data_IF_071468376848
#
_entry.id   IF_071468376848
#
_cell.length_a   1.000
_cell.length_b   1.000
_cell.length_c   1.000
_cell.angle_alpha   90.00
_cell.angle_beta   90.00
_cell.angle_gamma   90.00
#
_symmetry.space_group_name_H-M   'P 1'
#
loop_
_entity.id
_entity.type
_entity.pdbx_description
1 polymer ?
#
# COMPACT_ATOMS: atom_id res chain seq x y z
N UNK A 1 58.15 0.57 -8.28
CA UNK A 1 56.77 0.09 -8.57
C UNK A 1 55.14 0.32 -7.57
N UNK A 2 55.40 1.33 -7.13
CA UNK A 2 54.34 1.62 -5.63
C UNK A 2 53.46 2.81 -6.24
N UNK A 3 53.95 3.75 -7.32
CA UNK A 3 53.16 5.26 -7.59
C UNK A 3 52.18 5.16 -8.50
N UNK A 4 51.82 4.09 -9.07
CA UNK A 4 50.82 3.88 -10.33
C UNK A 4 49.49 3.11 -10.17
N UNK A 5 48.99 2.68 -8.98
CA UNK A 5 48.14 2.34 -8.33
C UNK A 5 47.47 2.86 -7.70
N UNK A 6 47.93 4.15 -7.23
CA UNK A 6 46.88 4.94 -6.11
C UNK A 6 46.21 6.04 -7.31
N UNK A 7 46.08 6.00 -8.13
CA UNK A 7 45.81 7.41 -9.10
C UNK A 7 44.61 6.54 -10.11
N UNK A 8 44.47 5.15 -9.94
CA UNK A 8 43.09 4.38 -10.62
C UNK A 8 41.78 4.41 -9.72
N UNK A 9 41.91 4.94 -8.56
CA UNK A 9 40.67 5.08 -7.23
C UNK A 9 39.92 6.21 -7.52
N UNK A 10 40.25 7.20 -8.02
CA UNK A 10 39.57 8.13 -8.53
C UNK A 10 39.02 8.56 -9.45
N UNK A 11 38.01 7.68 -9.49
CA UNK A 11 36.92 7.53 -10.07
C UNK A 11 35.85 8.79 -9.88
N UNK A 12 36.78 10.16 -10.23
CA UNK A 12 36.08 11.51 -10.48
C UNK A 12 34.04 10.56 -10.30
N UNK A 13 33.09 10.62 -9.69
CA UNK A 13 32.10 10.32 -9.71
C UNK A 13 31.67 10.88 -10.46
N UNK A 14 30.92 10.79 -11.56
CA UNK A 14 29.99 11.39 -13.05
C UNK A 14 28.92 12.44 -12.43
N UNK A 15 29.23 13.61 -13.07
CA UNK A 15 28.51 14.86 -12.87
C UNK A 15 27.08 14.28 -12.55
N UNK A 16 26.18 13.64 -13.73
CA UNK A 16 25.42 12.89 -13.82
C UNK A 16 25.19 11.72 -12.12
N UNK A 17 25.82 11.00 -12.26
CA UNK A 17 25.67 9.86 -11.41
C UNK A 17 25.51 10.95 -9.81
N UNK A 18 26.78 12.33 -9.56
CA UNK A 18 26.98 12.51 -7.92
C UNK A 18 25.26 13.42 -7.93
N UNK A 19 24.56 13.67 -9.16
CA UNK A 19 23.43 14.58 -8.48
C UNK A 19 23.62 16.21 -9.11
N UNK A 20 24.59 16.42 -9.52
CA UNK A 20 25.02 17.74 -9.40
C UNK A 20 24.92 18.41 -10.93
N UNK A 21 24.30 17.30 -12.09
CA UNK A 21 23.91 18.00 -13.09
C UNK A 21 22.80 18.86 -12.94
N UNK A 22 23.09 20.03 -13.62
CA UNK A 22 22.23 20.70 -13.96
C UNK A 22 20.87 20.59 -15.41
N UNK A 23 20.19 20.48 -15.36
CA UNK A 23 19.46 20.17 -15.95
C UNK A 23 18.34 21.65 -16.12
N UNK A 24 17.82 21.96 -17.21
CA UNK A 24 16.43 23.44 -17.45
C UNK A 24 15.38 22.43 -17.25
N UNK A 25 14.43 23.49 -16.10
CA UNK A 25 13.01 23.43 -16.03
C UNK A 25 12.41 22.61 -16.72
N UNK A 26 12.19 23.10 -17.72
CA UNK A 26 11.84 22.33 -18.72
C UNK A 26 11.85 20.56 -18.87
N UNK A 27 13.47 20.31 -19.02
CA UNK A 27 13.58 18.87 -18.78
C UNK A 27 13.56 18.48 -17.63
N UNK A 28 13.79 19.17 -15.93
CA UNK A 28 13.20 18.43 -15.17
C UNK A 28 11.21 18.12 -15.27
N UNK A 29 11.17 19.39 -15.37
CA UNK A 29 9.04 18.83 -16.13
C UNK A 29 9.01 17.53 -16.65
N UNK A 30 9.28 17.38 -17.84
CA UNK A 30 9.48 16.26 -18.68
C UNK A 30 9.51 15.17 -18.05
N UNK A 31 10.98 15.04 -17.07
CA UNK A 31 10.85 13.50 -16.52
C UNK A 31 10.43 13.65 -15.67
N UNK A 32 9.77 14.33 -14.82
CA UNK A 32 8.43 13.88 -13.34
C UNK A 32 7.49 13.74 -14.37
N UNK A 33 7.17 14.50 -15.65
CA UNK A 33 5.67 14.57 -16.47
C UNK A 33 5.30 12.60 -17.48
N UNK A 34 6.93 12.15 -17.37
CA UNK A 34 7.11 10.73 -18.36
C UNK A 34 6.73 10.02 -17.44
N UNK A 35 6.67 9.79 -16.08
CA UNK A 35 6.45 8.90 -14.75
C UNK A 35 5.61 8.90 -14.78
N UNK A 36 4.76 10.09 -14.64
CA UNK A 36 3.17 9.74 -14.13
C UNK A 36 2.06 10.65 -14.54
N UNK A 37 1.23 10.85 -15.97
CA UNK A 37 0.27 11.79 -16.38
C UNK A 37 -0.61 12.19 -15.48
N UNK A 38 -0.94 11.51 -13.94
CA UNK A 38 -2.05 12.14 -13.39
C UNK A 38 -1.06 13.44 -12.21
N UNK A 39 -0.18 13.34 -12.37
CA UNK A 39 0.47 14.67 -12.06
C UNK A 39 0.76 15.77 -12.57
N UNK A 40 0.60 17.38 -12.02
CA UNK A 40 1.32 18.52 -12.44
C UNK A 40 2.58 18.81 -11.89
N UNK A 41 3.42 19.32 -12.67
CA UNK A 41 4.31 19.74 -12.01
C UNK A 41 4.33 21.19 -12.12
N UNK A 42 4.57 21.81 -11.08
CA UNK A 42 4.13 23.28 -10.58
C UNK A 42 5.13 23.84 -10.65
N UNK A 43 6.14 23.20 -9.45
CA UNK A 43 7.78 24.04 -9.91
C UNK A 43 8.74 23.21 -9.66
N UNK A 44 10.08 23.23 -10.17
CA UNK A 44 11.40 22.36 -10.06
C UNK A 44 12.46 22.68 -9.48
N UNK A 45 13.07 22.43 -8.56
CA UNK A 45 14.84 23.13 -8.44
C UNK A 45 15.66 23.25 -9.44
N UNK A 46 16.85 23.72 -8.81
CA UNK A 46 17.65 23.99 -9.78
C UNK A 46 18.44 22.62 -10.41
N UNK A 47 18.23 21.34 -9.37
CA UNK A 47 19.18 19.79 -9.55
C UNK A 47 18.33 18.98 -9.71
N UNK A 48 18.35 17.78 -10.44
CA UNK A 48 17.12 16.70 -10.30
C UNK A 48 17.06 16.27 -8.64
N UNK A 49 18.18 16.04 -7.85
CA UNK A 49 17.55 15.72 -6.29
C UNK A 49 17.50 17.16 -5.46
N UNK A 50 16.90 18.37 -6.46
CA UNK A 50 16.40 19.18 -5.15
C UNK A 50 14.69 18.46 -4.95
N UNK A 51 13.82 19.01 -4.77
CA UNK A 51 12.40 18.56 -4.71
C UNK A 51 11.47 18.88 -5.30
N UNK A 52 10.76 18.70 -6.34
CA UNK A 52 9.84 19.48 -7.51
C UNK A 52 8.55 19.54 -6.32
N UNK A 53 7.73 20.64 -6.43
CA UNK A 53 6.65 20.84 -6.53
C UNK A 53 5.23 20.41 -7.36
N UNK A 54 4.47 19.23 -6.43
CA UNK A 54 3.59 18.41 -7.90
C UNK A 54 2.17 18.86 -7.55
N UNK A 55 0.91 18.42 -8.24
CA UNK A 55 0.35 18.19 -7.81
C UNK A 55 -0.14 17.17 -8.37
N UNK A 56 -1.55 16.74 -7.43
CA UNK A 56 -2.15 15.57 -7.93
C UNK A 56 -3.75 15.50 -8.66
N UNK A 57 -3.69 15.77 -9.99
CA UNK A 57 -4.95 16.47 -10.75
C UNK A 57 -6.56 15.81 -9.97
N UNK A 58 -6.25 14.62 -9.81
CA UNK A 58 -7.37 13.59 -9.09
C UNK A 58 -8.01 14.68 -7.95
N UNK A 59 -6.96 14.77 -6.82
CA UNK A 59 -7.41 15.06 -5.68
C UNK A 59 -7.06 16.88 -5.40
N UNK A 60 -6.30 17.31 -6.19
CA UNK A 60 -5.77 19.02 -6.35
C UNK A 60 -4.91 19.36 -5.08
N UNK A 61 -4.40 18.17 -4.65
CA UNK A 61 -2.99 18.30 -3.23
C UNK A 61 -1.56 18.56 -4.14
N UNK A 62 -1.80 19.71 -3.20
CA UNK A 62 0.33 19.84 -3.82
C UNK A 62 0.88 19.41 -2.55
N UNK A 63 2.28 18.91 -3.15
CA UNK A 63 3.36 18.50 -1.80
C UNK A 63 4.70 18.56 -2.78
N UNK A 64 5.53 18.55 -2.05
CA UNK A 64 7.42 18.10 -2.08
C UNK A 64 7.65 17.16 -2.31
N UNK A 65 7.92 16.57 -3.83
CA UNK A 65 8.85 15.72 -4.24
C UNK A 65 10.26 15.36 -5.11
N UNK A 66 10.48 14.52 -4.08
CA UNK A 66 12.14 14.35 -4.98
C UNK A 66 11.65 13.20 -6.34
N UNK A 67 12.47 13.48 -7.47
CA UNK A 67 12.20 12.84 -8.61
C UNK A 67 12.69 11.34 -8.33
N UNK A 68 13.78 10.99 -7.90
CA UNK A 68 14.46 9.46 -7.31
C UNK A 68 12.83 8.78 -6.59
N UNK A 69 12.28 9.72 -5.52
CA UNK A 69 11.27 8.81 -4.67
C UNK A 69 9.82 8.67 -5.47
N UNK A 70 10.01 9.76 -6.68
CA UNK A 70 8.45 9.59 -7.14
C UNK A 70 8.67 8.10 -8.72
N UNK A 71 9.93 8.24 -9.27
CA UNK A 71 10.35 7.85 -10.04
C UNK A 71 10.93 5.91 -10.05
N UNK A 72 11.97 6.15 -8.67
CA UNK A 72 12.34 4.64 -8.37
C UNK A 72 11.99 3.83 -7.07
N UNK A 73 11.02 4.97 -6.40
CA UNK A 73 10.59 3.80 -5.10
C UNK A 73 8.75 4.31 -5.26
N UNK A 74 8.68 4.85 -6.35
CA UNK A 74 6.89 4.70 -6.59
C UNK A 74 6.06 5.69 -5.90
N UNK A 75 6.50 6.68 -5.22
CA UNK A 75 5.70 7.29 -3.89
C UNK A 75 5.26 8.00 -4.84
N UNK A 76 3.83 8.49 -4.41
CA UNK A 76 2.73 9.08 -5.11
C UNK A 76 1.91 10.22 -3.90
N UNK A 77 1.51 11.11 -4.45
CA UNK A 77 0.32 11.66 -3.35
C UNK A 77 0.06 11.84 -2.29
N UNK A 78 0.49 12.27 -1.11
CA UNK A 78 0.52 11.68 0.12
C UNK A 78 -0.51 11.93 0.78
N UNK A 79 -1.85 12.68 0.13
CA UNK A 79 -3.08 12.73 0.44
C UNK A 79 -4.20 11.38 -0.44
N UNK A 80 -3.33 11.06 -1.29
CA UNK A 80 -4.29 9.73 -1.80
C UNK A 80 -3.71 8.45 -1.08
N UNK A 81 -2.48 8.76 -0.86
CA UNK A 81 -1.29 7.59 -0.84
C UNK A 81 -1.34 7.69 0.71
N UNK A 82 -1.78 8.50 1.60
CA UNK A 82 -2.22 8.23 2.58
C UNK A 82 -2.90 7.51 3.21
N UNK A 83 -1.79 6.50 3.88
CA UNK A 83 -2.58 5.31 4.94
C UNK A 83 -3.53 4.49 4.27
N UNK A 84 -4.13 5.21 3.58
CA UNK A 84 -5.49 4.09 3.80
C UNK A 84 -5.84 4.07 2.23
N UNK A 85 -6.00 2.79 1.61
CA UNK A 85 -6.38 1.86 0.39
C UNK A 85 -7.98 2.42 -0.13
N UNK A 86 -7.78 2.78 -1.21
CA UNK A 86 -9.22 3.14 -1.80
C UNK A 86 -10.09 1.79 -1.58
N UNK A 87 -10.25 0.80 -0.80
CA UNK A 87 -10.73 0.25 -0.15
C UNK A 87 -11.13 0.59 1.48
N UNK A 88 -9.93 1.05 1.84
CA UNK A 88 -10.42 1.48 3.52
C UNK A 88 -11.18 2.54 3.02
N UNK A 89 -11.09 3.51 1.97
CA UNK A 89 -11.45 4.81 2.02
C UNK A 89 -13.13 4.33 1.96
N UNK A 90 -13.56 3.35 0.96
CA UNK A 90 -14.94 3.07 0.48
C UNK A 90 -15.85 2.55 1.68
N UNK A 91 -14.71 1.46 3.19
CA UNK A 91 -15.03 0.98 4.31
C UNK A 91 -15.50 2.23 4.85
N UNK A 92 -14.97 3.37 5.09
CA UNK A 92 -14.90 4.19 5.92
C UNK A 92 -16.10 5.00 5.63
N UNK A 93 -16.54 5.63 4.75
CA UNK A 93 -17.42 6.13 4.11
C UNK A 93 -18.86 5.80 4.50
N UNK A 94 -19.00 4.37 3.72
CA UNK A 94 -19.80 3.77 4.50
C UNK A 94 -20.53 3.36 5.88
N UNK A 95 -19.26 3.24 6.23
CA UNK A 95 -19.62 3.25 7.93
C UNK A 95 -20.27 4.70 8.52
N UNK A 96 -19.16 5.70 8.40
CA UNK A 96 -20.07 6.59 8.12
C UNK A 96 -21.02 7.29 8.11
N UNK A 97 -21.55 7.41 7.19
CA UNK A 97 -23.29 7.50 6.59
C UNK A 97 -23.80 6.39 6.84
N UNK A 98 -23.81 5.30 7.80
CA UNK A 98 -24.34 4.43 8.15
C UNK A 98 -24.55 4.48 9.74
N UNK A 99 -23.82 5.63 10.19
CA UNK A 99 -23.77 6.24 11.65
C UNK A 99 -23.06 5.16 12.18
N UNK A 100 -22.35 4.00 12.22
CA UNK A 100 -21.88 2.98 12.81
C UNK A 100 -20.67 3.54 13.86
N UNK A 101 -20.75 2.95 14.95
CA UNK A 101 -19.31 3.14 15.40
C UNK A 101 -17.92 2.68 14.87
N UNK A 102 -16.92 3.09 15.24
CA UNK A 102 -16.07 1.94 14.68
C UNK A 102 -14.35 2.77 14.64
N UNK A 103 -13.51 2.12 15.13
CA UNK A 103 -11.97 2.38 15.42
C UNK A 103 -11.29 2.51 14.06
N UNK A 104 -9.83 3.13 13.89
CA UNK A 104 -9.08 2.84 12.50
C UNK A 104 -7.76 2.71 13.14
N UNK A 105 -6.96 1.58 12.17
CA UNK A 105 -5.75 1.57 12.35
C UNK A 105 -5.25 0.92 13.96
N UNK A 106 -6.15 0.03 14.38
CA UNK A 106 -5.85 -0.14 15.81
C UNK A 106 -4.72 -1.04 15.85
N UNK A 107 -3.75 -0.69 17.19
CA UNK A 107 -2.95 -1.31 17.46
C UNK A 107 -3.25 -1.96 19.06
N UNK A 108 -2.82 -3.46 18.89
CA UNK A 108 -3.23 -4.25 19.79
C UNK A 108 -1.73 -4.37 20.51
N UNK A 109 -1.97 -4.89 22.32
CA UNK A 109 -0.85 -5.34 23.12
C UNK A 109 -0.55 -6.48 22.76
N UNK A 110 0.96 -6.88 22.16
CA UNK A 110 1.65 -8.44 21.75
C UNK A 110 1.62 -8.36 20.53
N UNK A 111 0.54 -7.99 19.49
CA UNK A 111 0.85 -7.78 17.74
C UNK A 111 2.10 -6.69 17.26
N UNK A 112 2.69 -7.63 17.37
CA UNK A 112 4.07 -6.96 16.87
C UNK A 112 5.03 -8.23 15.64
N UNK A 113 5.66 -7.12 15.22
CA UNK A 113 7.05 -7.72 13.80
C UNK A 113 7.90 -6.85 13.43
N UNK A 114 9.09 -6.87 14.37
CA UNK A 114 9.94 -6.01 14.35
C UNK A 114 9.24 -4.73 14.77
N UNK A 115 8.01 -3.89 14.48
CA UNK A 115 7.22 -3.11 15.14
C UNK A 115 5.73 -3.19 15.67
N UNK A 116 5.70 -2.31 16.03
CA UNK A 116 3.87 -2.77 16.49
C UNK A 116 2.92 -2.69 14.50
N UNK A 117 1.96 -4.13 15.11
CA UNK A 117 1.49 -3.89 14.00
C UNK A 117 -0.32 -3.43 14.09
N UNK A 118 -1.09 -2.69 12.99
CA UNK A 118 -1.97 -2.35 13.51
C UNK A 118 -2.88 -3.06 12.29
N UNK A 119 -4.70 -3.25 12.67
CA UNK A 119 -5.73 -3.90 11.81
C UNK A 119 -6.47 -2.35 11.50
N UNK A 120 -6.97 -2.51 10.04
CA UNK A 120 -7.51 -1.45 9.72
C UNK A 120 -8.79 -0.93 10.54
N UNK A 121 -9.48 -2.00 10.83
CA UNK A 121 -10.98 -1.23 11.29
C UNK A 121 -11.48 -2.41 12.57
N UNK A 122 -12.06 -1.73 13.17
CA UNK A 122 -12.65 -2.72 14.15
C UNK A 122 -14.18 -2.08 14.65
N UNK A 123 -15.16 -2.55 14.15
CA UNK A 123 -16.27 -2.77 14.63
C UNK A 123 -16.78 -3.51 15.94
N UNK A 124 -17.80 -2.81 16.66
CA UNK A 124 -18.31 -4.26 17.85
C UNK A 124 -16.69 -4.32 18.54
N UNK A 125 -16.82 -6.09 18.14
CA UNK A 125 -16.48 -7.03 18.42
C UNK A 125 -15.10 -7.51 17.90
N UNK A 126 -15.47 -7.14 15.96
CA UNK A 126 -14.77 -7.67 14.90
C UNK A 126 -14.07 -6.60 14.40
N UNK A 127 -12.60 -7.61 14.14
CA UNK A 127 -11.56 -7.06 13.50
C UNK A 127 -11.96 -6.87 12.23
N UNK A 128 -11.59 -6.54 11.33
CA UNK A 128 -11.12 -6.36 9.68
C UNK A 128 -9.49 -5.44 8.97
N UNK A 129 -9.55 -6.66 8.04
CA UNK A 129 -8.04 -5.90 7.38
C UNK A 129 -8.88 -6.26 5.97
N UNK A 130 -8.84 -5.12 5.27
CA UNK A 130 -8.85 -4.79 3.85
C UNK A 130 -7.62 -5.18 2.87
N UNK A 131 -7.82 -6.10 2.64
CA UNK A 131 -6.04 -6.71 1.94
C UNK A 131 -6.18 -6.09 0.23
N UNK A 132 -5.45 -4.88 0.21
CA UNK A 132 -5.41 -4.28 -0.89
C UNK A 132 -4.49 -5.47 -2.33
N UNK A 133 -3.86 -5.17 -3.18
CA UNK A 133 -3.56 -6.04 -4.45
C UNK A 133 -2.47 -6.39 -3.72
N UNK A 134 -1.55 -5.23 -3.35
CA UNK A 134 0.23 -5.63 -3.06
C UNK A 134 0.16 -7.04 -1.89
N UNK A 135 -0.81 -7.45 -1.17
CA UNK A 135 -0.50 -8.25 -0.56
C UNK A 135 -0.60 -9.38 -1.14
N UNK A 136 -0.96 -10.04 -2.30
CA UNK A 136 -1.05 -10.75 -2.82
C UNK A 136 0.31 -10.79 -4.22
N UNK A 137 0.77 -9.76 -4.74
CA UNK A 137 1.49 -9.50 -5.95
C UNK A 137 2.52 -8.30 -5.10
N UNK A 138 4.12 -8.60 -5.96
CA UNK A 138 5.06 -7.55 -5.88
C UNK A 138 4.25 -6.71 -6.65
N UNK A 139 4.64 -5.01 -5.76
CA UNK A 139 4.18 -3.70 -6.39
C UNK A 139 5.67 -3.18 -7.42
N UNK A 140 6.58 -3.49 -6.54
CA UNK A 140 7.95 -2.48 -7.18
C UNK A 140 9.00 -3.35 -6.72
N UNK A 141 10.55 -3.42 -7.57
CA UNK A 141 11.50 -4.30 -6.87
C UNK A 141 12.31 -4.34 -5.54
N UNK A 142 11.90 -3.03 -4.39
CA UNK A 142 12.12 -3.18 -3.49
C UNK A 142 11.16 -3.32 -2.47
N UNK A 143 9.90 -3.83 -3.34
CA UNK A 143 8.35 -4.47 -2.43
C UNK A 143 9.25 -5.96 -2.26
N UNK A 144 9.32 -6.29 -0.46
CA UNK A 144 9.19 -7.71 0.05
C UNK A 144 7.89 -8.41 0.19
N UNK A 145 7.37 -8.60 -0.78
CA UNK A 145 6.50 -9.46 -0.76
C UNK A 145 6.33 -11.18 0.59
N UNK A 146 7.52 -11.35 0.58
CA UNK A 146 7.32 -12.22 1.42
C UNK A 146 7.39 -11.88 3.00
N UNK A 147 8.00 -10.68 2.85
CA UNK A 147 7.75 -10.10 4.37
C UNK A 147 6.34 -9.84 4.71
N UNK A 148 5.61 -9.35 3.65
CA UNK A 148 3.95 -8.49 3.92
C UNK A 148 3.17 -10.12 4.30
N UNK A 149 3.62 -11.28 3.73
CA UNK A 149 3.00 -12.45 3.88
C UNK A 149 3.27 -12.78 5.31
N UNK A 150 4.37 -12.61 5.62
CA UNK A 150 4.40 -12.73 7.06
C UNK A 150 4.36 -11.95 8.12
N UNK A 151 4.08 -11.12 8.03
CA UNK A 151 3.34 -9.94 8.71
C UNK A 151 1.53 -10.49 9.09
N UNK A 152 1.08 -10.43 7.70
CA UNK A 152 -0.03 -10.95 8.03
C UNK A 152 -0.43 -12.43 8.51
N UNK A 153 0.82 -13.07 8.82
CA UNK A 153 0.25 -14.84 8.96
C UNK A 153 0.66 -14.17 10.58
N UNK A 154 1.55 -13.37 11.17
CA UNK A 154 1.25 -12.95 12.16
C UNK A 154 0.48 -12.60 12.74
N UNK A 155 -0.21 -11.74 12.18
CA UNK A 155 -1.52 -10.88 12.91
C UNK A 155 -3.12 -12.08 12.53
N UNK A 156 -2.85 -12.90 11.48
CA UNK A 156 -3.73 -14.02 11.69
C UNK A 156 -3.67 -14.93 13.32
N UNK A 157 -2.27 -15.75 12.96
CA UNK A 157 -1.96 -16.38 14.57
C UNK A 157 -2.38 -15.59 15.51
N UNK A 158 -1.94 -14.10 16.03
CA UNK A 158 -2.12 -13.64 16.82
C UNK A 158 -3.93 -13.46 17.38
N UNK A 159 -4.62 -13.38 16.28
CA UNK A 159 -5.83 -12.95 16.43
C UNK A 159 -6.95 -14.43 16.95
N UNK A 160 -6.53 -15.70 16.06
CA UNK A 160 -7.09 -17.01 16.09
C UNK A 160 -6.32 -17.14 17.50
N UNK A 161 -5.06 -17.34 17.76
CA UNK A 161 -4.76 -18.02 19.21
C UNK A 161 -5.68 -17.41 20.58
N UNK A 162 -6.23 -15.88 20.21
CA UNK A 162 -6.79 -15.41 21.51
C UNK A 162 -8.10 -15.63 21.15
N UNK A 163 -8.64 -16.67 19.98
CA UNK A 163 -9.92 -16.14 20.10
C UNK A 163 -10.61 -15.20 19.49
N UNK A 164 -9.98 -13.81 18.89
CA UNK A 164 -10.84 -12.79 18.63
C UNK A 164 -11.18 -12.90 17.25
N UNK A 165 -12.05 -12.64 16.69
CA UNK A 165 -12.72 -12.50 15.52
C UNK A 165 -11.94 -11.58 14.29
N UNK A 166 -10.95 -11.67 13.65
CA UNK A 166 -10.69 -11.19 12.10
C UNK A 166 -11.48 -12.04 11.41
N UNK A 167 -11.76 -10.75 10.36
CA UNK A 167 -12.34 -10.67 8.90
C UNK A 167 -11.29 -9.95 8.05
N UNK A 168 -11.12 -10.73 6.85
CA UNK A 168 -10.00 -10.06 5.52
C UNK A 168 -11.17 -10.12 4.63
N UNK A 169 -11.11 -9.18 4.02
CA UNK A 169 -11.92 -9.41 2.84
C UNK A 169 -10.78 -8.10 1.45
N UNK A 170 -10.69 -9.09 0.86
CA UNK A 170 -9.49 -9.35 -0.70
C UNK A 170 -10.36 -8.34 -1.70
N UNK A 171 -9.34 -7.29 -2.26
CA UNK A 171 -9.79 -6.04 -3.10
C UNK A 171 -10.53 -6.89 -4.52
N UNK A 172 -10.21 -8.07 -4.54
CA UNK A 172 -11.06 -8.77 -5.80
C UNK A 172 -12.53 -8.17 -5.45
N UNK A 173 -12.95 -7.72 -4.19
CA UNK A 173 -14.83 -7.82 -3.65
C UNK A 173 -14.59 -6.62 -3.34
N UNK A 174 -14.05 -5.30 -4.07
CA UNK A 174 -13.70 -4.01 -3.89
C UNK A 174 -15.03 -3.28 -4.19
N UNK A 175 -15.96 -3.95 -4.96
CA UNK A 175 -17.46 -3.30 -5.77
C UNK A 175 -17.97 -3.97 -4.90
N UNK A 176 -18.20 -4.92 -4.00
CA UNK A 176 -18.81 -5.40 -2.98
C UNK A 176 -18.82 -4.86 -1.28
N UNK A 177 -18.25 -4.15 -1.14
CA UNK A 177 -17.92 -3.61 -0.13
C UNK A 177 -18.49 -2.83 0.66
N UNK A 178 -19.80 -2.38 -0.07
CA UNK A 178 -20.95 -1.80 0.86
C UNK A 178 -21.82 -3.27 1.43
N UNK A 179 -21.77 -3.64 0.89
CA UNK A 179 -22.86 -5.81 1.06
C UNK A 179 -22.22 -6.12 2.10
N UNK A 180 -20.81 -6.08 1.70
CA UNK A 180 -20.34 -7.25 2.84
C UNK A 180 -19.96 -6.41 4.02
N UNK A 181 -19.83 -5.50 4.02
CA UNK A 181 -19.70 -4.62 5.69
C UNK A 181 -21.00 -4.30 6.08
N UNK A 182 -22.22 -4.11 5.53
CA UNK A 182 -23.33 -4.24 6.29
C UNK A 182 -23.57 -5.68 6.86
N UNK A 183 -23.53 -7.26 6.13
CA UNK A 183 -23.76 -8.55 6.69
C UNK A 183 -22.55 -8.64 7.35
N UNK A 184 -21.61 -8.09 7.90
CA UNK A 184 -20.75 -8.41 8.81
C UNK A 184 -21.24 -7.22 10.24
N UNK A 185 -22.29 -6.04 9.67
CA UNK A 185 -22.84 -5.73 10.70
C UNK A 185 -23.99 -6.29 11.30
N UNK A 186 -24.65 -6.79 10.71
CA UNK A 186 -25.61 -8.09 10.70
C UNK A 186 -25.51 -9.02 11.33
N UNK A 187 -23.79 -9.19 11.78
CA UNK A 187 -23.39 -10.84 11.85
C UNK A 187 -23.75 -11.87 10.94
N UNK A 188 -24.54 -11.59 9.88
CA UNK A 188 -25.44 -12.55 8.87
C UNK A 188 -23.33 -13.30 7.79
N UNK A 189 -22.89 -14.28 9.31
CA UNK A 189 -21.66 -14.64 8.47
C UNK A 189 -21.86 -15.93 7.69
N UNK A 190 -23.24 -16.27 7.70
CA UNK A 190 -23.68 -17.53 6.80
C UNK A 190 -23.91 -17.20 5.84
N UNK A 191 -24.47 -15.73 5.55
CA UNK A 191 -24.65 -14.96 4.21
C UNK A 191 -23.26 -14.54 3.46
N UNK A 192 -22.38 -14.38 3.93
CA UNK A 192 -20.75 -14.27 3.81
C UNK A 192 -20.02 -15.31 3.02
N UNK A 193 -20.00 -16.42 4.13
CA UNK A 193 -19.27 -17.45 3.42
C UNK A 193 -19.82 -18.22 2.37
N UNK A 194 -21.16 -18.35 1.86
CA UNK A 194 -22.02 -18.73 1.10
C UNK A 194 -21.53 -17.72 -0.54
N UNK A 195 -21.80 -16.77 -0.16
CA UNK A 195 -21.49 -15.60 -1.62
C UNK A 195 -20.44 -14.92 -1.69
N UNK A 196 -19.28 -14.83 -0.55
CA UNK A 196 -18.11 -14.67 -1.07
C UNK A 196 -17.03 -15.73 -0.48
N UNK A 197 -16.65 -16.42 -1.67
CA UNK A 197 -15.68 -17.49 -1.27
C UNK A 197 -14.25 -16.71 -0.64
N UNK A 198 -14.15 -15.70 -0.84
CA UNK A 198 -12.49 -15.72 -0.92
C UNK A 198 -12.84 -14.99 0.99
N UNK A 199 -13.65 -14.60 1.70
CA UNK A 199 -13.93 -13.84 2.71
C UNK A 199 -12.86 -14.76 3.84
N UNK A 200 -11.71 -14.02 4.32
CA UNK A 200 -11.28 -15.27 5.37
C UNK A 200 -11.82 -15.08 6.71
N UNK A 201 -12.24 -15.57 7.23
CA UNK A 201 -13.06 -15.56 8.60
C UNK A 201 -12.09 -16.06 9.71
N UNK A 202 -11.09 -16.02 10.53
CA UNK A 202 -10.13 -16.43 11.49
C UNK A 202 -9.96 -17.67 11.26
N UNK A 203 -8.70 -17.72 10.56
CA UNK A 203 -8.07 -19.02 10.61
C UNK A 203 -6.60 -19.09 10.56
N UNK A 204 -6.04 -19.99 11.35
CA UNK A 204 -4.62 -20.22 11.84
C UNK A 204 -3.97 -19.84 11.11
N UNK A 205 -3.57 -19.73 9.60
CA UNK A 205 -2.72 -19.27 8.89
C UNK A 205 -3.09 -18.64 7.77
N UNK A 206 -2.59 -17.84 7.33
CA UNK A 206 -2.80 -16.91 5.95
C UNK A 206 -2.30 -17.14 4.89
N UNK A 207 -1.92 -18.20 4.56
CA UNK A 207 -0.96 -19.19 3.58
C UNK A 207 -2.24 -19.35 2.47
N UNK A 208 -3.27 -20.16 3.06
CA UNK A 208 -4.30 -20.61 2.14
C UNK A 208 -5.02 -19.45 1.78
N UNK A 209 -5.73 -18.87 2.46
CA UNK A 209 -6.40 -17.26 2.06
C UNK A 209 -5.43 -16.69 0.48
N UNK A 210 -3.54 -16.47 1.11
CA UNK A 210 -2.91 -15.95 0.27
C UNK A 210 -3.13 -16.82 -1.20
N UNK A 211 -2.60 -18.05 -0.85
CA UNK A 211 -3.19 -19.01 -1.95
C UNK A 211 -4.15 -18.95 -2.81
N UNK A 212 -5.61 -18.89 -2.20
CA UNK A 212 -6.87 -19.03 -3.17
C UNK A 212 -6.71 -17.74 -3.51
N UNK A 213 -6.64 -16.32 -3.32
CA UNK A 213 -6.79 -15.02 -3.58
C UNK A 213 -6.00 -14.93 -4.90
N UNK A 214 -4.43 -15.20 -4.83
CA UNK A 214 -3.63 -15.44 -6.07
C UNK A 214 -3.91 -16.01 -6.91
N UNK A 215 -4.55 -17.29 -6.76
CA UNK A 215 -5.19 -17.79 -8.09
C UNK A 215 -6.14 -17.42 -8.91
N UNK A 216 -7.53 -16.96 -8.22
CA UNK A 216 -8.61 -16.32 -8.47
C UNK A 216 -7.99 -14.87 -9.24
N UNK A 217 -6.74 -14.01 -8.77
CA UNK A 217 -6.56 -12.79 -9.65
C UNK A 217 -5.80 -13.16 -10.75
N UNK A 218 -4.96 -14.31 -10.86
CA UNK A 218 -4.50 -14.91 -12.44
C UNK A 218 -5.01 -15.47 -12.88
N UNK A 219 -6.72 -15.93 -12.51
CA UNK A 219 -7.93 -16.33 -13.23
C UNK A 219 -8.52 -15.18 -14.55
N UNK A 220 -8.56 -14.28 -13.44
CA UNK A 220 -9.36 -12.92 -13.72
C UNK A 220 -7.78 -12.00 -14.87
N UNK A 221 -7.33 -12.39 -14.92
CA UNK A 221 -6.22 -11.86 -15.75
C UNK A 221 -5.78 -12.17 -16.94
N UNK A 222 -6.68 -13.84 -17.78
CA UNK A 222 -6.29 -14.21 -18.30
C UNK A 222 -7.64 -14.41 -19.57
N UNK A 223 -8.86 -13.39 -19.04
CA UNK A 223 -9.82 -13.24 -19.49
C UNK A 223 -9.95 -11.73 -20.14
#
# INVERSE_FOLDING_TARGET
MGKLISNLLNIKKCRICSGKFKYSKSELINRFSEVDPDYEILDVGEYINSPALIMHKKCGHKFNMYYYNFRDRGQRCPNCFSKNSIGEEIITDYLKENNVFFDVQMKLDGLNYKNSLSVDFKIGDVYIEYDGEFHFKKQYDSHNLEESIRRDDIKNKFFFERDIELIRIPFLYKDKLHEIIQKLIEKDYEYLRRNYELIFICENTFYRYFKKVSMKMNESSRG
#
